data_IF_033396288289
#
_entry.id   IF_033396288289
#
_cell.length_a   1.000
_cell.length_b   1.000
_cell.length_c   1.000
_cell.angle_alpha   90.00
_cell.angle_beta   90.00
_cell.angle_gamma   90.00
#
_symmetry.space_group_name_H-M   'P 1'
#
loop_
_entity.id
_entity.type
_entity.pdbx_description
1 polymer ?
#
# COMPACT_ATOMS: atom_id res chain seq x y z
N UNK A 1 40.32 26.73 29.20
CA UNK A 1 39.71 27.46 30.27
C UNK A 1 38.81 25.83 30.84
N UNK A 2 39.49 25.59 31.76
CA UNK A 2 38.83 24.32 32.75
C UNK A 2 38.50 25.23 33.69
N UNK A 3 37.44 24.46 35.03
CA UNK A 3 37.35 24.55 36.24
C UNK A 3 35.57 23.63 35.96
N UNK A 4 36.00 22.28 36.94
CA UNK A 4 34.75 21.70 37.61
C UNK A 4 34.14 22.03 39.10
N UNK A 5 33.68 21.40 38.97
CA UNK A 5 33.38 20.53 40.41
C UNK A 5 31.60 20.35 40.44
N UNK A 6 31.29 19.04 40.51
CA UNK A 6 31.32 18.13 42.00
C UNK A 6 30.00 18.50 42.36
N UNK A 7 29.20 17.67 42.32
CA UNK A 7 28.83 16.85 43.28
C UNK A 7 27.34 15.63 43.40
N UNK A 8 27.54 14.47 43.19
CA UNK A 8 28.02 13.64 44.20
C UNK A 8 26.68 12.80 43.72
N UNK A 9 26.66 11.14 43.65
CA UNK A 9 27.36 10.22 44.82
C UNK A 9 27.10 9.06 43.80
N UNK A 10 28.01 8.07 43.54
CA UNK A 10 28.40 7.31 43.35
C UNK A 10 27.48 5.84 44.19
N UNK A 11 26.74 4.91 43.04
CA UNK A 11 26.71 3.60 43.52
C UNK A 11 27.34 2.89 42.30
N UNK A 12 28.48 2.46 42.05
CA UNK A 12 29.49 1.34 41.30
C UNK A 12 29.16 0.01 41.82
N UNK A 13 28.71 -1.34 41.07
CA UNK A 13 28.80 -2.25 42.03
C UNK A 13 28.32 -3.43 40.48
N UNK A 14 29.44 -4.19 40.08
CA UNK A 14 30.20 -4.04 39.21
C UNK A 14 29.96 -4.62 37.52
N UNK A 15 30.57 -4.05 36.88
CA UNK A 15 30.85 -4.54 35.47
C UNK A 15 31.10 -5.89 35.07
N UNK A 16 30.74 -7.09 34.54
CA UNK A 16 30.85 -8.54 34.29
C UNK A 16 31.22 -8.05 32.97
N UNK A 17 33.03 -7.71 32.68
CA UNK A 17 33.41 -7.86 31.05
C UNK A 17 33.04 -8.78 30.52
N UNK A 18 33.40 -8.21 29.05
CA UNK A 18 34.04 -9.35 27.63
C UNK A 18 32.62 -9.14 26.81
N UNK A 19 33.06 -8.51 25.82
CA UNK A 19 31.51 -8.57 24.36
C UNK A 19 32.02 -9.83 24.22
N UNK A 20 30.80 -10.58 23.25
CA UNK A 20 30.93 -11.16 22.41
C UNK A 20 29.64 -11.13 21.73
N UNK A 21 29.39 -10.39 20.58
CA UNK A 21 27.85 -11.25 20.13
C UNK A 21 27.19 -10.83 19.76
N UNK A 22 26.59 -9.89 19.15
CA UNK A 22 25.08 -9.45 18.83
C UNK A 22 24.93 -10.93 18.18
N UNK A 23 23.72 -11.59 18.07
CA UNK A 23 22.50 -11.52 17.33
C UNK A 23 22.00 -11.24 16.73
N UNK A 24 22.55 -10.91 15.06
CA UNK A 24 21.69 -10.04 14.74
C UNK A 24 20.33 -11.75 13.42
N UNK A 25 19.33 -11.60 14.16
CA UNK A 25 18.24 -12.54 12.59
C UNK A 25 17.32 -13.19 14.33
N UNK A 26 16.09 -12.91 14.20
CA UNK A 26 15.30 -13.95 14.13
C UNK A 26 14.29 -13.91 14.88
N UNK A 27 13.44 -14.08 14.18
CA UNK A 27 11.55 -13.93 14.47
C UNK A 27 11.29 -14.83 15.61
N UNK A 28 10.77 -14.03 16.60
CA UNK A 28 9.73 -15.14 17.75
C UNK A 28 8.67 -14.09 18.38
N UNK A 29 7.59 -14.57 18.24
CA UNK A 29 6.54 -13.34 18.93
C UNK A 29 7.36 -12.53 20.64
N UNK A 30 6.81 -11.11 19.94
CA UNK A 30 7.20 -10.41 21.12
C UNK A 30 5.97 -10.48 22.41
N UNK A 31 5.80 -11.85 23.21
CA UNK A 31 5.56 -12.14 24.20
C UNK A 31 6.22 -11.09 25.19
N UNK A 32 6.40 -10.18 25.21
CA UNK A 32 6.57 -9.07 26.43
C UNK A 32 5.11 -8.87 27.37
N UNK A 33 5.84 -9.26 28.45
CA UNK A 33 4.47 -9.06 29.48
C UNK A 33 3.87 -7.81 29.79
N UNK A 34 2.21 -7.51 29.28
CA UNK A 34 1.86 -6.71 29.11
C UNK A 34 1.54 -6.02 30.48
N UNK A 35 2.54 -4.99 30.86
CA UNK A 35 2.65 -4.34 32.25
C UNK A 35 1.75 -3.21 31.87
N UNK A 36 0.41 -3.62 32.31
CA UNK A 36 -0.76 -2.29 32.29
C UNK A 36 -0.37 -1.09 33.43
N UNK A 37 0.44 -0.87 32.81
CA UNK A 37 0.76 0.91 33.45
C UNK A 37 -0.65 1.85 32.70
N UNK A 38 -1.72 2.86 33.72
CA UNK A 38 -2.50 3.69 32.77
C UNK A 38 -1.54 4.55 31.94
N UNK A 39 -0.39 4.65 32.22
CA UNK A 39 0.70 5.75 31.21
C UNK A 39 0.12 5.54 29.68
N UNK A 40 -0.34 4.58 28.72
CA UNK A 40 -0.41 4.53 27.37
C UNK A 40 -0.71 5.66 27.15
N UNK A 41 0.44 6.37 26.14
CA UNK A 41 -0.99 7.85 25.40
C UNK A 41 -1.58 7.33 24.32
N UNK A 42 -2.58 8.05 24.02
CA UNK A 42 -3.25 7.58 22.94
C UNK A 42 -3.02 8.44 21.93
N UNK A 43 -3.19 7.65 20.64
CA UNK A 43 -2.99 8.10 19.18
C UNK A 43 -4.05 8.97 18.98
N UNK A 44 -3.44 10.38 18.69
CA UNK A 44 -4.71 11.64 17.89
C UNK A 44 -3.81 11.99 16.80
N UNK A 45 -5.13 12.66 15.71
CA UNK A 45 -4.79 13.56 15.08
C UNK A 45 -3.85 12.77 14.05
N UNK A 46 -3.14 13.09 13.43
CA UNK A 46 -2.12 12.22 12.53
C UNK A 46 -1.78 11.01 12.50
N UNK A 47 -1.29 10.78 13.84
CA UNK A 47 -0.57 9.55 14.49
C UNK A 47 -1.89 8.40 14.56
N UNK A 48 -3.36 9.48 14.58
CA UNK A 48 -4.48 8.07 14.22
C UNK A 48 -4.54 7.83 12.99
N UNK A 49 -4.61 8.09 12.13
CA UNK A 49 -4.70 8.34 10.78
C UNK A 49 -3.52 7.20 9.89
N UNK A 50 -2.63 7.80 10.39
CA UNK A 50 -0.97 6.60 9.83
C UNK A 50 -1.56 5.20 10.49
N UNK A 51 -2.09 5.17 11.40
CA UNK A 51 -2.10 3.72 12.43
C UNK A 51 -3.76 2.82 11.97
N UNK A 52 -4.68 3.71 11.30
CA UNK A 52 -6.09 2.99 11.21
C UNK A 52 -6.39 3.24 9.82
N UNK A 53 -4.97 3.96 8.94
CA UNK A 53 -5.36 3.75 7.56
C UNK A 53 -5.73 2.06 6.78
N UNK A 54 -6.23 2.20 5.93
CA UNK A 54 -6.62 0.61 5.74
C UNK A 54 -5.31 0.50 4.73
N UNK A 55 -4.98 -0.97 4.79
CA UNK A 55 -3.77 -1.68 4.19
C UNK A 55 -4.06 -3.16 3.97
N UNK A 56 -3.75 -3.29 2.83
CA UNK A 56 -3.39 -4.87 2.31
C UNK A 56 -2.24 -5.19 2.97
N UNK A 57 -2.14 -6.08 4.43
CA UNK A 57 -1.06 -6.48 4.84
C UNK A 57 -0.64 -8.02 4.50
N UNK A 58 -1.51 -8.47 3.85
CA UNK A 58 -1.09 -10.53 3.06
C UNK A 58 -0.40 -10.33 1.37
N UNK A 59 0.86 -10.70 1.68
CA UNK A 59 1.40 -10.35 0.20
C UNK A 59 0.77 -11.39 -1.12
N UNK A 60 -0.45 -12.08 -1.08
CA UNK A 60 -0.87 -12.69 -1.58
C UNK A 60 -2.33 -11.37 -2.16
N UNK A 61 -2.73 -10.26 -1.87
CA UNK A 61 -3.67 -10.19 -1.73
C UNK A 61 -2.77 -8.43 -2.33
N UNK A 62 -1.44 -8.32 -1.80
CA UNK A 62 -0.61 -7.17 -2.78
C UNK A 62 -0.23 -7.67 -4.13
N UNK A 63 -0.17 -8.17 -4.60
CA UNK A 63 0.38 -9.82 -5.17
C UNK A 63 -0.90 -9.67 -6.73
N UNK A 64 -1.83 -9.53 -6.12
CA UNK A 64 -2.94 -9.59 -7.76
C UNK A 64 -3.14 -8.43 -8.27
N UNK A 65 -3.34 -8.78 -9.74
CA UNK A 65 -3.17 -8.04 -10.80
C UNK A 65 -4.23 -8.34 -12.00
N UNK A 66 -4.88 -7.31 -12.35
CA UNK A 66 -5.66 -7.67 -13.86
C UNK A 66 -5.37 -9.14 -14.46
N UNK A 67 -6.26 -10.02 -14.70
CA UNK A 67 -6.62 -10.81 -15.08
C UNK A 67 -6.18 -10.93 -16.57
N UNK A 68 -5.06 -11.17 -17.41
CA UNK A 68 -4.64 -11.31 -18.99
C UNK A 68 -5.61 -11.93 -19.76
N UNK A 69 -6.31 -11.64 -20.41
CA UNK A 69 -7.18 -12.84 -21.77
C UNK A 69 -6.31 -12.29 -22.85
N UNK A 70 -6.37 -13.30 -23.46
CA UNK A 70 -5.58 -13.54 -24.95
C UNK A 70 -6.10 -12.46 -25.92
N UNK A 71 -5.31 -11.92 -26.65
CA UNK A 71 -6.21 -10.68 -27.66
C UNK A 71 -7.11 -11.31 -28.76
N UNK A 72 -8.22 -10.70 -28.78
CA UNK A 72 -9.23 -10.91 -29.72
C UNK A 72 -8.90 -11.04 -30.91
N UNK A 73 -9.56 -12.20 -31.78
CA UNK A 73 -8.84 -12.01 -33.45
C UNK A 73 -9.43 -10.66 -33.93
N UNK A 74 -8.91 -10.16 -35.22
CA UNK A 74 -9.38 -9.04 -35.98
C UNK A 74 -10.57 -9.04 -36.28
N UNK A 75 -11.29 -7.82 -35.77
CA UNK A 75 -12.81 -7.75 -35.80
C UNK A 75 -13.04 -7.08 -37.24
N UNK A 76 -13.96 -7.28 -38.10
CA UNK A 76 -14.38 -6.36 -39.10
C UNK A 76 -14.52 -4.76 -38.87
N UNK A 77 -14.42 -4.28 -40.22
CA UNK A 77 -14.98 -3.13 -39.75
C UNK A 77 -16.34 -2.86 -38.84
N UNK A 78 -16.69 -1.95 -38.45
CA UNK A 78 -18.05 -1.54 -37.95
C UNK A 78 -19.41 -1.33 -38.95
N UNK A 79 -18.69 -0.81 -39.80
CA UNK A 79 -19.68 -0.19 -41.14
C UNK A 79 -18.70 -0.10 -42.33
N UNK A 80 -19.46 -0.62 -43.84
CA UNK A 80 -18.68 -0.35 -44.87
C UNK A 80 -20.21 0.05 -45.64
N UNK A 81 -19.45 1.65 -46.45
CA UNK A 81 -20.48 2.00 -47.55
C UNK A 81 -20.20 1.23 -48.79
N UNK A 82 -21.64 0.96 -48.96
CA UNK A 82 -22.06 0.65 -50.35
C UNK A 82 -21.90 1.38 -51.30
N UNK A 83 -21.07 1.33 -52.37
CA UNK A 83 -20.90 2.75 -53.54
C UNK A 83 -22.57 2.75 -53.80
N UNK A 84 -22.69 4.10 -54.14
CA UNK A 84 -23.88 4.23 -54.52
C UNK A 84 -23.95 4.30 -56.21
N UNK A 85 -24.51 3.55 -56.12
CA UNK A 85 -25.48 3.38 -57.47
C UNK A 85 -26.66 4.40 -57.95
N UNK A 86 -25.50 5.92 -58.57
CA UNK A 86 -26.33 7.14 -59.10
C UNK A 86 -27.53 6.28 -60.23
N UNK A 87 -27.75 5.05 -60.11
CA UNK A 87 -28.72 4.39 -61.26
C UNK A 87 -29.77 4.53 -60.12
N UNK A 88 -30.48 5.16 -59.18
CA UNK A 88 -31.81 5.08 -58.98
C UNK A 88 -32.96 5.40 -59.59
N UNK A 89 -33.56 4.85 -59.85
CA UNK A 89 -34.48 5.46 -61.03
C UNK A 89 -35.46 6.83 -60.36
N UNK A 90 -35.99 7.65 -60.76
CA UNK A 90 -36.78 8.73 -59.97
C UNK A 90 -38.00 8.23 -59.20
N UNK A 91 -37.50 8.41 -58.12
CA UNK A 91 -38.39 8.05 -56.55
C UNK A 91 -39.73 9.24 -57.07
N UNK A 92 -41.15 8.61 -57.13
CA UNK A 92 -42.36 9.26 -57.25
C UNK A 92 -42.59 9.94 -56.20
N UNK A 93 -43.02 10.98 -56.32
CA UNK A 93 -43.34 11.79 -55.13
C UNK A 93 -44.45 11.02 -54.11
N UNK A 94 -43.89 11.13 -52.60
CA UNK A 94 -44.44 10.75 -51.51
C UNK A 94 -45.89 11.82 -51.12
N UNK A 95 -46.86 11.48 -52.13
CA UNK A 95 -47.85 12.27 -50.82
C UNK A 95 -48.50 11.87 -49.76
N UNK A 96 -48.14 13.09 -49.41
CA UNK A 96 -48.71 13.09 -47.69
C UNK A 96 -50.10 13.37 -47.33
N UNK A 97 -50.88 12.82 -46.50
CA UNK A 97 -51.90 13.58 -46.19
C UNK A 97 -52.15 14.58 -45.52
#
# INVERSE_FOLDING_TARGET
MSVSALFGTRVMVPNKSLAVGAPKGGRAGGMGMVIECSSRPKKKATAHHMKTRPKKTQPWDVRRRPTVYPPLPPLPPDWTLAPSDDSAPPQPPLDNP
#
